data_IF_141271595649
#
_entry.id   IF_141271595649
#
_cell.length_a   1.000
_cell.length_b   1.000
_cell.length_c   1.000
_cell.angle_alpha   90.00
_cell.angle_beta   90.00
_cell.angle_gamma   90.00
#
_symmetry.space_group_name_H-M   'P 1'
#
loop_
_entity.id
_entity.type
_entity.pdbx_description
1 polymer ?
#
# COMPACT_ATOMS: atom_id res chain seq x y z
N UNK A 1 6.23 -23.43 -14.57
CA UNK A 1 7.09 -23.74 -13.69
C UNK A 1 8.48 -24.45 -13.80
N UNK A 2 9.60 -23.86 -13.50
CA UNK A 2 10.79 -24.27 -13.43
C UNK A 2 11.33 -25.39 -12.58
N UNK A 3 12.57 -25.99 -13.39
CA UNK A 3 13.12 -27.07 -12.59
C UNK A 3 13.84 -27.03 -11.64
N UNK A 4 14.38 -25.75 -11.33
CA UNK A 4 14.93 -25.29 -10.15
C UNK A 4 14.44 -24.73 -8.73
N UNK A 5 12.85 -24.39 -9.52
CA UNK A 5 11.92 -23.81 -8.54
C UNK A 5 11.32 -24.99 -7.81
N UNK A 6 11.22 -25.88 -9.02
CA UNK A 6 10.44 -27.16 -8.13
C UNK A 6 11.85 -27.79 -7.06
N UNK A 7 13.20 -27.60 -7.12
CA UNK A 7 14.04 -28.20 -6.12
C UNK A 7 13.63 -27.24 -4.74
N UNK A 8 13.49 -26.35 -5.17
CA UNK A 8 13.24 -25.62 -4.18
C UNK A 8 12.43 -25.59 -2.88
N UNK A 9 11.34 -25.83 -4.02
CA UNK A 9 9.81 -25.86 -2.96
C UNK A 9 9.98 -27.90 -2.22
N UNK A 10 11.03 -28.43 -2.98
CA UNK A 10 10.89 -29.63 -2.28
C UNK A 10 11.96 -29.36 -0.73
N UNK A 11 12.78 -28.71 -0.66
CA UNK A 11 14.21 -28.21 0.20
C UNK A 11 13.47 -26.98 1.21
N UNK A 12 11.95 -26.34 1.17
CA UNK A 12 11.12 -25.56 2.03
C UNK A 12 10.76 -26.70 2.63
N UNK A 13 10.51 -28.40 2.47
CA UNK A 13 9.67 -29.49 3.50
C UNK A 13 11.08 -30.29 4.06
N UNK A 14 12.73 -30.25 3.56
CA UNK A 14 13.66 -30.72 4.78
C UNK A 14 13.62 -30.39 6.03
N UNK A 15 14.35 -31.58 6.63
CA UNK A 15 13.94 -31.43 8.09
C UNK A 15 15.30 -30.52 8.65
N UNK A 16 16.38 -30.10 8.08
CA UNK A 16 17.44 -29.07 7.90
C UNK A 16 16.26 -27.59 8.50
N UNK A 17 16.27 -26.86 9.41
CA UNK A 17 15.40 -25.54 9.79
C UNK A 17 16.62 -24.39 8.51
N UNK A 18 17.82 -24.74 8.44
CA UNK A 18 18.68 -23.99 7.72
C UNK A 18 18.64 -23.81 6.32
N UNK A 19 18.16 -25.27 5.96
CA UNK A 19 17.98 -25.27 4.23
C UNK A 19 16.69 -24.76 3.91
N UNK A 20 15.57 -24.76 4.58
CA UNK A 20 14.49 -24.62 4.88
C UNK A 20 14.53 -22.73 4.60
N UNK A 21 15.11 -22.22 5.24
CA UNK A 21 15.38 -20.92 5.54
C UNK A 21 16.43 -20.63 3.89
N UNK A 22 17.37 -20.98 3.44
CA UNK A 22 18.10 -20.56 2.56
C UNK A 22 16.92 -21.05 1.64
N UNK A 23 16.11 -22.31 1.18
CA UNK A 23 15.37 -22.58 -0.07
C UNK A 23 14.24 -21.11 -0.07
N UNK A 24 13.74 -20.94 1.02
CA UNK A 24 12.93 -19.61 1.31
C UNK A 24 13.66 -18.10 0.39
N UNK A 25 14.42 -18.03 1.06
CA UNK A 25 15.45 -16.69 0.45
C UNK A 25 16.23 -17.03 -0.68
N UNK A 26 16.22 -17.61 -1.33
CA UNK A 26 16.76 -17.96 -3.05
C UNK A 26 15.39 -17.76 -3.68
N UNK A 27 14.23 -18.09 -3.26
CA UNK A 27 12.84 -18.54 -3.96
C UNK A 27 12.86 -16.81 -4.32
N UNK A 28 12.66 -15.89 -3.29
CA UNK A 28 12.77 -14.45 -3.03
C UNK A 28 13.44 -14.02 -4.04
N UNK A 29 14.94 -14.14 -3.63
CA UNK A 29 15.76 -13.32 -4.75
C UNK A 29 15.62 -13.92 -6.00
N UNK A 30 15.45 -14.87 -6.17
CA UNK A 30 14.92 -15.31 -7.97
C UNK A 30 13.62 -14.74 -8.32
N UNK A 31 12.93 -14.14 -7.51
CA UNK A 31 11.54 -13.33 -7.65
C UNK A 31 10.30 -14.55 -8.62
N UNK A 32 10.48 -15.95 -7.97
CA UNK A 32 9.94 -17.15 -8.02
C UNK A 32 8.29 -16.93 -7.74
N UNK A 33 7.57 -16.21 -8.32
CA UNK A 33 6.60 -15.87 -7.97
C UNK A 33 5.59 -17.29 -7.82
N UNK A 34 5.55 -18.37 -8.67
CA UNK A 34 4.98 -19.65 -8.98
C UNK A 34 5.30 -20.30 -7.14
N UNK A 35 6.03 -19.82 -5.98
CA UNK A 35 6.31 -20.32 -5.18
C UNK A 35 5.93 -19.75 -3.76
N UNK A 36 4.78 -18.67 -3.95
CA UNK A 36 3.82 -18.27 -2.83
C UNK A 36 3.26 -19.01 -2.28
N UNK A 37 2.12 -20.11 -3.52
CA UNK A 37 1.79 -20.63 -2.42
C UNK A 37 2.68 -21.75 -1.14
N UNK A 38 3.69 -22.29 -1.67
CA UNK A 38 4.92 -22.94 -0.93
C UNK A 38 5.29 -22.16 0.19
N UNK A 39 5.64 -21.06 0.26
CA UNK A 39 5.98 -19.94 0.98
C UNK A 39 4.82 -19.78 2.21
N UNK A 40 3.86 -19.47 1.43
CA UNK A 40 2.53 -18.80 2.54
C UNK A 40 2.36 -20.33 3.35
N UNK A 41 2.42 -21.36 3.29
CA UNK A 41 2.75 -22.75 3.78
C UNK A 41 3.63 -22.07 4.80
N UNK A 42 4.48 -22.51 4.68
CA UNK A 42 6.39 -22.37 5.53
C UNK A 42 5.93 -21.40 6.26
N UNK A 43 5.65 -20.45 6.20
CA UNK A 43 5.24 -19.08 7.33
C UNK A 43 4.18 -19.24 8.12
N UNK A 44 3.13 -20.04 8.26
CA UNK A 44 1.91 -20.34 8.91
C UNK A 44 2.51 -21.32 9.91
N UNK A 45 3.00 -22.42 8.89
CA UNK A 45 3.27 -23.93 9.77
C UNK A 45 4.21 -24.39 9.47
N UNK A 46 5.28 -23.69 9.95
CA UNK A 46 7.04 -23.68 10.02
C UNK A 46 7.29 -23.81 11.61
N UNK A 47 7.58 -24.90 12.19
CA UNK A 47 7.96 -24.78 13.97
C UNK A 47 9.63 -23.57 13.74
N UNK A 48 10.40 -23.76 13.06
CA UNK A 48 11.22 -22.34 13.28
C UNK A 48 11.00 -21.49 13.07
N UNK A 49 10.77 -20.15 14.00
CA UNK A 49 10.57 -18.55 13.66
C UNK A 49 11.33 -17.73 12.68
N UNK A 50 12.52 -18.14 12.80
CA UNK A 50 13.40 -17.90 11.91
C UNK A 50 13.19 -18.13 9.98
N UNK A 51 12.37 -19.29 9.81
CA UNK A 51 12.21 -19.86 8.86
C UNK A 51 10.66 -19.01 8.48
N UNK A 52 9.86 -19.00 9.36
CA UNK A 52 8.80 -17.99 8.97
C UNK A 52 8.85 -17.25 8.85
N UNK A 53 9.46 -16.10 9.58
CA UNK A 53 9.91 -14.87 9.40
C UNK A 53 10.56 -14.38 7.72
N UNK A 54 11.84 -15.27 7.22
CA UNK A 54 11.95 -14.87 5.95
C UNK A 54 10.80 -15.77 5.18
N UNK A 55 10.24 -16.68 4.60
CA UNK A 55 9.42 -17.55 4.27
C UNK A 55 7.79 -15.93 4.41
N UNK A 56 7.42 -15.32 4.98
CA UNK A 56 6.74 -14.24 5.27
C UNK A 56 7.17 -13.15 4.21
N UNK A 57 8.45 -12.79 5.04
CA UNK A 57 9.41 -11.10 3.81
C UNK A 57 9.64 -12.00 2.18
N UNK A 58 9.92 -13.10 2.42
CA UNK A 58 9.66 -13.79 0.53
C UNK A 58 8.42 -13.55 0.22
N UNK A 59 7.01 -14.06 0.97
CA UNK A 59 5.77 -13.75 0.19
C UNK A 59 5.31 -12.61 0.22
N UNK A 60 5.37 -11.14 0.52
CA UNK A 60 5.28 -9.61 1.07
C UNK A 60 6.03 -9.90 -0.07
N UNK A 61 7.75 -9.93 -0.35
CA UNK A 61 8.20 -8.89 -1.40
C UNK A 61 7.57 -9.70 -2.49
N UNK A 62 7.58 -10.94 -2.88
CA UNK A 62 6.86 -11.51 -4.38
C UNK A 62 5.22 -11.02 -4.46
N UNK A 63 4.37 -11.08 -3.70
CA UNK A 63 4.07 -10.38 -4.02
C UNK A 63 3.23 -8.96 -3.83
N UNK A 64 4.31 -7.87 -3.69
CA UNK A 64 4.87 -6.93 -4.40
C UNK A 64 5.17 -6.79 -5.82
N UNK A 65 6.41 -7.61 -5.99
CA UNK A 65 6.80 -7.86 -7.30
C UNK A 65 5.37 -8.28 -8.31
N UNK A 66 4.46 -9.00 -8.19
CA UNK A 66 3.40 -9.48 -8.84
C UNK A 66 1.92 -7.98 -8.94
N UNK A 67 1.99 -7.80 -7.46
CA UNK A 67 0.88 -6.26 -7.96
C UNK A 67 1.89 -5.24 -8.81
N UNK A 68 2.84 -4.89 -8.86
CA UNK A 68 3.83 -4.30 -9.84
C UNK A 68 3.32 -4.49 -11.59
N UNK A 69 3.81 -5.72 -11.83
CA UNK A 69 3.39 -6.32 -13.05
C UNK A 69 2.30 -5.86 -13.19
N UNK A 70 1.34 -6.47 -12.63
CA UNK A 70 0.01 -6.37 -12.96
C UNK A 70 -0.33 -5.20 -13.38
N UNK A 71 -0.06 -4.38 -12.54
CA UNK A 71 -0.06 -2.75 -13.14
C UNK A 71 0.45 -2.23 -13.77
N UNK A 72 1.63 -2.64 -14.66
CA UNK A 72 2.38 -1.96 -15.49
C UNK A 72 1.62 -2.90 -17.06
N UNK A 73 1.06 -4.30 -16.97
CA UNK A 73 -0.08 -4.85 -17.63
C UNK A 73 -0.94 -3.78 -17.90
N UNK A 74 -1.72 -3.66 -16.92
CA UNK A 74 -2.95 -2.89 -16.93
C UNK A 74 -2.93 -1.31 -17.86
N UNK A 75 -1.63 -0.66 -17.83
CA UNK A 75 -0.76 0.55 -17.71
C UNK A 75 -0.26 0.69 -19.70
N UNK A 76 -0.17 -0.35 -20.44
CA UNK A 76 0.49 -1.16 -21.58
C UNK A 76 -1.24 -1.30 -22.12
N UNK A 77 -2.08 -1.58 -21.43
CA UNK A 77 -3.43 -2.18 -22.43
C UNK A 77 -4.04 -0.82 -22.16
N UNK A 78 -4.17 0.33 -21.25
CA UNK A 78 -4.78 1.25 -21.47
C UNK A 78 -3.86 2.58 -22.37
N UNK A 79 -3.03 2.06 -22.81
CA UNK A 79 -2.32 2.99 -23.91
C UNK A 79 -2.32 2.33 -25.38
N UNK A 80 -2.38 1.20 -25.45
CA UNK A 80 -2.71 0.58 -26.58
C UNK A 80 -4.26 0.62 -26.89
N UNK A 81 -5.01 1.27 -26.18
CA UNK A 81 -6.70 1.41 -26.46
C UNK A 81 -6.72 3.15 -27.18
N UNK A 82 -5.90 4.00 -27.08
CA UNK A 82 -5.72 5.05 -26.96
C UNK A 82 -5.22 5.82 -28.48
N UNK A 83 -4.59 4.34 -29.77
CA UNK A 83 -4.03 4.61 -30.70
C UNK A 83 -4.69 4.42 -32.10
N UNK A 84 -6.06 4.73 -32.03
CA UNK A 84 -6.94 4.03 -32.99
C UNK A 84 -7.92 5.37 -33.43
N UNK A 85 -7.58 6.84 -32.50
CA UNK A 85 -8.44 8.48 -33.46
C UNK A 85 -7.79 9.17 -33.42
N UNK A 86 -6.15 9.17 -34.36
CA UNK A 86 -5.79 10.43 -34.52
C UNK A 86 -5.92 9.95 -35.88
N UNK A 87 -7.10 9.91 -36.92
CA UNK A 87 -7.51 10.47 -38.24
C UNK A 87 -8.48 11.92 -38.19
N UNK A 88 -7.75 12.52 -37.20
CA UNK A 88 -8.47 14.40 -37.09
C UNK A 88 -7.16 15.39 -37.69
N UNK A 89 -7.02 15.43 -39.01
CA UNK A 89 -7.14 16.16 -40.17
C UNK A 89 -8.15 17.21 -39.64
N UNK A 90 -8.16 18.22 -38.82
CA UNK A 90 -8.64 18.98 -38.78
C UNK A 90 -7.91 20.55 -38.34
N UNK A 91 -7.60 21.11 -39.26
CA UNK A 91 -7.22 22.41 -39.61
C UNK A 91 -7.53 23.07 -38.48
N UNK A 92 -6.34 23.76 -37.44
CA UNK A 92 -5.77 25.10 -36.63
C UNK A 92 -6.49 25.82 -37.80
N UNK A 93 -8.29 26.80 -36.73
CA UNK A 93 -8.54 27.93 -37.18
C UNK A 93 -7.15 29.20 -36.87
N UNK A 94 -6.67 29.40 -37.80
CA UNK A 94 -5.91 30.65 -37.59
C UNK A 94 -6.59 31.53 -36.82
N UNK A 95 -6.49 31.58 -35.48
CA UNK A 95 -6.65 32.63 -34.64
C UNK A 95 -6.13 34.21 -35.34
N UNK A 96 -7.30 34.32 -36.63
CA UNK A 96 -6.75 36.12 -36.89
C UNK A 96 -7.72 36.89 -35.07
N UNK A 97 -6.65 37.62 -34.99
CA UNK A 97 -6.99 38.60 -34.06
C UNK A 97 -8.28 39.35 -34.30
N UNK A 98 -9.84 39.14 -33.92
CA UNK A 98 -10.26 40.23 -33.53
C UNK A 98 -10.36 40.76 -32.84
N UNK A 99 -10.07 41.88 -32.10
CA UNK A 99 -10.32 43.13 -31.11
C UNK A 99 -12.06 42.91 -30.89
N UNK A 100 -12.37 42.46 -29.98
CA UNK A 100 -13.51 43.37 -29.08
C UNK A 100 -13.38 43.41 -27.89
N UNK A 101 -13.15 44.72 -27.42
CA UNK A 101 -13.41 44.88 -26.03
C UNK A 101 -14.79 44.98 -25.92
N UNK A 102 -14.76 43.90 -24.59
CA UNK A 102 -16.38 44.51 -23.83
C UNK A 102 -15.92 44.73 -22.22
N UNK A 103 -15.78 45.37 -21.56
CA UNK A 103 -15.79 45.68 -20.32
C UNK A 103 -16.85 45.77 -19.71
N UNK A 104 -17.45 44.42 -19.25
CA UNK A 104 -18.36 44.73 -18.34
C UNK A 104 -18.39 43.77 -17.37
N UNK A 105 -17.95 44.49 -16.17
CA UNK A 105 -18.21 43.96 -14.99
C UNK A 105 -19.09 43.73 -14.27
N UNK A 106 -19.85 43.01 -14.11
CA UNK A 106 -21.34 42.72 -13.34
C UNK A 106 -20.54 41.95 -12.30
N UNK A 107 -20.47 42.15 -11.30
CA UNK A 107 -19.68 41.90 -10.05
C UNK A 107 -21.29 40.71 -8.72
N UNK A 108 -21.33 40.06 -9.52
CA UNK A 108 -21.97 39.27 -9.18
C UNK A 108 -22.25 38.62 -7.68
N UNK A 109 -22.83 39.71 -6.64
CA UNK A 109 -22.90 39.63 -5.20
C UNK A 109 -23.53 38.91 -4.89
N UNK A 110 -23.80 37.72 -4.91
CA UNK A 110 -24.44 36.55 -4.26
C UNK A 110 -24.40 36.75 -2.62
N UNK A 111 -25.61 37.55 -2.02
CA UNK A 111 -25.82 37.68 -0.34
C UNK A 111 -26.43 37.01 -0.12
N UNK A 112 -26.03 35.86 1.40
CA UNK A 112 -26.45 34.53 1.86
C UNK A 112 -28.00 34.98 2.39
N UNK A 113 -28.84 35.44 1.70
CA UNK A 113 -30.27 35.92 1.99
C UNK A 113 -30.78 34.68 0.93
N UNK A 114 -30.27 35.14 -0.46
CA UNK A 114 -31.03 34.17 -1.63
C UNK A 114 -30.89 32.55 -1.29
N UNK A 115 -30.48 31.85 -0.37
CA UNK A 115 -29.91 30.53 -0.55
C UNK A 115 -31.07 30.16 1.13
N UNK A 116 -31.82 30.89 1.81
CA UNK A 116 -32.85 30.68 2.73
C UNK A 116 -31.90 29.24 3.56
N UNK A 117 -30.75 29.71 3.77
CA UNK A 117 -29.74 28.79 4.96
C UNK A 117 -29.59 29.41 6.05
N UNK A 118 -30.76 29.65 6.98
CA UNK A 118 -31.04 30.17 8.55
C UNK A 118 -30.52 28.80 9.12
N UNK A 119 -28.68 29.07 8.86
CA UNK A 119 -27.85 27.91 9.69
C UNK A 119 -26.72 28.79 10.78
N UNK A 120 -26.72 29.16 12.00
CA UNK A 120 -25.91 29.67 12.60
C UNK A 120 -24.85 28.58 12.48
N UNK A 121 -23.62 29.25 11.50
CA UNK A 121 -22.73 28.31 11.66
C UNK A 121 -22.02 29.12 12.51
N UNK A 122 -21.40 28.22 13.72
CA UNK A 122 -20.38 28.57 14.67
C UNK A 122 -19.33 27.87 14.26
N UNK A 123 -18.54 28.52 13.50
CA UNK A 123 -16.65 28.31 13.09
C UNK A 123 -15.78 27.69 14.59
N UNK A 124 -16.18 26.64 14.87
CA UNK A 124 -15.12 25.88 15.74
C UNK A 124 -13.68 25.51 15.51
N UNK A 125 -13.04 25.96 15.07
CA UNK A 125 -11.34 25.73 14.68
C UNK A 125 -11.04 24.42 15.59
N UNK A 126 -10.39 23.72 14.74
CA UNK A 126 -9.51 22.68 15.16
C UNK A 126 -9.11 22.41 16.74
N UNK A 127 -9.10 21.22 17.12
CA UNK A 127 -7.69 19.97 16.85
C UNK A 127 -8.00 18.98 17.69
N UNK A 128 -7.48 17.92 17.03
CA UNK A 128 -6.78 16.59 17.70
C UNK A 128 -7.92 16.21 18.81
N UNK A 129 -8.31 14.71 18.16
CA UNK A 129 -8.91 13.75 18.50
C UNK A 129 -8.75 12.51 17.77
N UNK A 130 -7.68 11.90 18.07
CA UNK A 130 -7.52 10.22 17.90
C UNK A 130 -6.84 9.32 18.70
N UNK A 131 -7.16 8.33 19.04
CA UNK A 131 -7.02 7.09 20.34
C UNK A 131 -5.35 7.12 20.37
N UNK A 132 -4.94 6.20 21.72
CA UNK A 132 -4.22 5.19 21.92
C UNK A 132 -2.60 4.96 21.85
N UNK A 133 -2.55 4.98 23.16
CA UNK A 133 -1.30 3.71 24.10
C UNK A 133 -0.14 4.08 23.40
N UNK A 134 0.58 4.48 24.30
CA UNK A 134 1.86 4.54 24.82
C UNK A 134 2.04 4.48 26.66
N UNK A 135 2.08 3.26 27.61
CA UNK A 135 2.24 3.72 28.91
C UNK A 135 4.25 3.79 28.82
N UNK A 136 4.47 4.56 29.81
CA UNK A 136 5.54 3.89 30.44
C UNK A 136 4.80 4.37 32.39
N UNK A 137 4.51 3.59 33.16
CA UNK A 137 4.14 3.90 34.22
C UNK A 137 5.30 3.57 35.28
N UNK A 138 6.63 4.36 35.24
CA UNK A 138 7.76 4.28 36.07
C UNK A 138 7.63 5.26 36.63
N UNK A 139 7.55 4.78 38.38
CA UNK A 139 7.87 5.17 39.56
C UNK A 139 6.84 5.09 40.85
N UNK A 140 7.73 3.99 42.02
CA UNK A 140 7.39 3.83 43.00
C UNK A 140 6.38 3.74 43.55
N UNK A 141 6.76 2.51 44.55
CA UNK A 141 6.26 2.20 45.89
C UNK A 141 7.22 0.99 46.53
N UNK A 142 7.14 1.27 48.21
CA UNK A 142 8.10 0.84 49.05
C UNK A 142 8.60 -0.28 49.29
N UNK A 143 9.83 -0.77 49.33
CA UNK A 143 9.79 -1.79 50.69
C UNK A 143 8.76 -2.47 51.36
N UNK A 144 8.43 -3.87 51.52
CA UNK A 144 8.43 -4.81 52.71
C UNK A 144 8.01 -5.84 53.11
N UNK A 145 9.01 -5.70 53.73
CA UNK A 145 9.75 -7.07 54.18
C UNK A 145 8.64 -7.65 55.33
N UNK A 146 7.82 -9.15 54.89
CA UNK A 146 7.12 -9.76 56.46
C UNK A 146 7.29 -11.05 55.98
N UNK A 147 8.32 -11.75 56.63
CA UNK A 147 8.16 -12.57 57.86
C UNK A 147 7.78 -13.99 57.63
N UNK A 148 8.70 -15.22 57.36
CA UNK A 148 8.70 -16.60 57.60
C UNK A 148 7.48 -16.87 58.72
N UNK A 149 6.93 -17.84 58.04
CA UNK A 149 5.77 -18.49 59.30
C UNK A 149 6.60 -19.88 59.59
N UNK A 150 7.00 -20.40 60.95
CA UNK A 150 7.23 -21.70 61.03
C UNK A 150 6.33 -22.45 60.91
#
# INVERSE_FOLDING_TARGET
>A
MNRRTRELIKQLQSESPKERYLAAAELAKRKDIEALPALNKVATFDQNENVRTMAYNAVRFLSQIKNQMDQEELRRRVLQSNEDDDDSDDSHPLWSEDDDDDDSKDDIRVTAADLGISGSFLFREDDDDDDDEVRPSSKKTRKGKRKKSP
#
